data_IF_219896122951
#
_entry.id   IF_219896122951
#
_cell.length_a   1.000
_cell.length_b   1.000
_cell.length_c   1.000
_cell.angle_alpha   90.00
_cell.angle_beta   90.00
_cell.angle_gamma   90.00
#
_symmetry.space_group_name_H-M   'P 1'
#
loop_
_entity.id
_entity.type
_entity.pdbx_description
1 polymer ?
#
# COMPACT_ATOMS: atom_id res chain seq x y z
N UNK A 1 28.65 -42.22 -60.65
CA UNK A 1 29.12 -42.11 -59.40
C UNK A 1 28.44 -40.31 -59.10
N UNK A 2 27.55 -40.89 -58.27
CA UNK A 2 26.45 -39.29 -57.54
C UNK A 2 27.12 -38.90 -56.31
N UNK A 3 27.39 -38.07 -55.71
CA UNK A 3 27.78 -37.75 -54.50
C UNK A 3 26.57 -37.03 -54.08
N UNK A 4 25.79 -37.40 -52.89
CA UNK A 4 25.17 -36.92 -52.44
C UNK A 4 25.33 -35.69 -51.30
N UNK A 5 24.92 -34.80 -51.17
CA UNK A 5 25.44 -33.31 -50.18
C UNK A 5 24.27 -33.42 -49.55
N UNK A 6 24.39 -33.46 -48.01
CA UNK A 6 23.61 -33.58 -46.79
C UNK A 6 23.46 -32.42 -46.39
N UNK A 7 22.53 -31.40 -45.89
CA UNK A 7 22.07 -30.34 -46.03
C UNK A 7 22.32 -30.13 -44.35
N UNK A 8 23.42 -29.29 -43.57
CA UNK A 8 23.51 -29.36 -42.36
C UNK A 8 22.17 -27.86 -41.84
N UNK A 9 21.44 -28.27 -41.26
CA UNK A 9 20.30 -27.87 -40.37
C UNK A 9 20.80 -27.23 -39.17
N UNK A 10 20.88 -25.52 -39.92
CA UNK A 10 21.53 -24.77 -38.70
C UNK A 10 20.46 -24.30 -37.76
N UNK A 11 20.68 -24.70 -36.27
CA UNK A 11 19.20 -24.48 -35.28
C UNK A 11 19.73 -22.98 -34.46
N UNK A 12 19.66 -22.36 -34.96
CA UNK A 12 19.73 -20.60 -34.42
C UNK A 12 18.56 -19.97 -33.76
N UNK A 13 18.40 -19.55 -32.78
CA UNK A 13 17.53 -18.39 -32.56
C UNK A 13 16.58 -19.21 -31.04
N UNK A 14 16.47 -19.63 -30.01
CA UNK A 14 15.33 -19.02 -29.31
C UNK A 14 15.95 -18.75 -27.74
N UNK A 15 17.02 -17.84 -26.91
CA UNK A 15 17.64 -17.87 -26.06
C UNK A 15 17.10 -16.29 -25.33
N UNK A 16 15.97 -15.43 -25.95
CA UNK A 16 16.15 -13.98 -25.94
C UNK A 16 14.99 -13.65 -24.67
N UNK A 17 13.90 -14.74 -24.30
CA UNK A 17 12.60 -13.69 -23.93
C UNK A 17 12.73 -14.02 -22.62
N UNK A 18 13.55 -14.79 -21.33
CA UNK A 18 13.41 -14.86 -19.76
C UNK A 18 14.34 -13.99 -19.15
N UNK A 19 15.05 -13.30 -20.02
CA UNK A 19 15.79 -12.36 -19.53
C UNK A 19 15.21 -11.11 -19.08
N UNK A 20 14.21 -10.63 -19.48
CA UNK A 20 13.36 -9.28 -19.24
C UNK A 20 12.45 -9.62 -18.56
N UNK A 21 11.67 -10.79 -18.27
CA UNK A 21 11.15 -10.89 -16.77
C UNK A 21 11.89 -11.27 -15.37
N UNK A 22 12.76 -11.17 -15.06
CA UNK A 22 13.84 -11.87 -14.25
C UNK A 22 14.66 -10.14 -14.15
N UNK A 23 14.66 -9.58 -15.20
CA UNK A 23 15.38 -8.32 -14.51
C UNK A 23 14.13 -7.22 -14.15
N UNK A 24 12.64 -7.20 -14.41
CA UNK A 24 12.07 -6.48 -13.97
C UNK A 24 11.72 -6.52 -12.73
N UNK A 25 11.43 -7.78 -12.25
CA UNK A 25 11.67 -8.71 -11.10
C UNK A 25 12.54 -8.21 -9.71
N UNK A 26 13.61 -8.25 -10.48
CA UNK A 26 14.65 -7.71 -9.52
C UNK A 26 14.85 -6.31 -9.14
N UNK A 27 14.44 -5.18 -10.41
CA UNK A 27 13.84 -4.08 -10.28
C UNK A 27 13.08 -3.62 -9.47
N UNK A 28 11.66 -4.22 -9.17
CA UNK A 28 10.42 -4.13 -9.15
C UNK A 28 10.91 -4.39 -7.08
N UNK A 29 12.02 -5.42 -6.64
CA UNK A 29 12.38 -6.10 -5.33
C UNK A 29 13.33 -4.25 -4.68
N UNK A 30 14.30 -4.11 -5.89
CA UNK A 30 15.34 -3.03 -5.06
C UNK A 30 14.19 -1.90 -4.95
N UNK A 31 13.59 -1.03 -5.74
CA UNK A 31 12.64 0.26 -5.07
C UNK A 31 12.10 -0.55 -4.12
N UNK A 32 11.25 -1.45 -3.92
CA UNK A 32 10.42 -1.66 -2.61
C UNK A 32 10.92 -1.77 -1.87
N UNK A 33 12.24 -2.35 -1.52
CA UNK A 33 13.30 -2.34 -0.56
C UNK A 33 14.01 -1.77 -0.19
N UNK A 34 14.35 -0.20 -1.22
CA UNK A 34 14.59 0.91 -1.28
C UNK A 34 13.49 1.93 -0.44
N UNK A 35 12.45 1.72 -0.48
CA UNK A 35 11.24 2.15 0.04
C UNK A 35 11.18 2.01 1.96
N UNK A 36 11.13 0.50 1.84
CA UNK A 36 10.70 0.04 2.91
C UNK A 36 11.88 0.46 4.15
N UNK A 37 13.18 0.48 3.53
CA UNK A 37 14.35 0.72 4.11
C UNK A 37 13.95 2.31 4.77
N UNK A 38 13.90 2.80 3.87
CA UNK A 38 13.77 4.92 3.95
C UNK A 38 12.47 4.79 5.22
N UNK A 39 11.43 4.46 5.45
CA UNK A 39 10.41 3.89 5.57
C UNK A 39 10.88 4.11 7.13
N UNK A 40 12.01 2.81 7.28
CA UNK A 40 11.65 2.15 8.59
C UNK A 40 12.72 3.00 9.54
N UNK A 41 13.59 3.98 8.69
CA UNK A 41 14.60 4.67 9.51
C UNK A 41 13.33 6.12 9.78
N UNK A 42 12.63 6.14 9.70
CA UNK A 42 11.40 7.02 10.66
C UNK A 42 11.30 6.50 11.75
N UNK A 43 11.57 7.61 13.04
CA UNK A 43 10.97 7.60 14.32
C UNK A 43 9.52 7.54 14.68
N UNK A 44 9.14 8.21 13.32
CA UNK A 44 7.32 8.84 13.17
C UNK A 44 7.10 9.11 12.17
N UNK A 45 5.33 9.16 11.55
CA UNK A 45 5.69 9.93 10.05
C UNK A 45 4.15 10.47 10.45
N UNK A 46 3.88 11.88 10.24
CA UNK A 46 2.21 12.26 9.49
C UNK A 46 2.30 12.07 8.49
N UNK A 47 1.28 12.03 7.89
CA UNK A 47 0.89 12.27 6.40
C UNK A 47 -0.53 12.69 6.58
N UNK A 48 -0.93 13.71 5.62
CA UNK A 48 -2.08 13.14 4.68
C UNK A 48 -2.34 12.75 3.70
N UNK A 49 -3.40 12.47 3.43
CA UNK A 49 -3.56 11.45 1.90
C UNK A 49 -5.06 11.97 1.55
N UNK A 50 -5.44 11.29 0.21
CA UNK A 50 -6.71 11.36 -0.23
C UNK A 50 -7.00 10.00 -0.71
N UNK A 51 -7.84 9.56 -0.55
CA UNK A 51 -8.44 8.34 -0.68
C UNK A 51 -10.05 8.26 -2.10
N UNK A 52 -9.67 7.93 -3.10
CA UNK A 52 -10.45 8.06 -4.28
C UNK A 52 -10.92 6.78 -4.68
N UNK A 53 -12.34 6.62 -4.22
CA UNK A 53 -12.97 5.09 -4.66
C UNK A 53 -13.50 5.67 -5.94
N UNK A 54 -13.30 4.85 -6.78
CA UNK A 54 -14.26 4.63 -8.53
C UNK A 54 -14.53 3.61 -8.50
N UNK A 55 -15.74 2.99 -8.87
CA UNK A 55 -16.58 2.06 -10.03
C UNK A 55 -16.43 2.54 -11.20
N UNK A 56 -15.18 1.70 -11.89
CA UNK A 56 -14.94 1.04 -13.26
C UNK A 56 -15.77 0.96 -14.12
N UNK A 57 -17.10 0.18 -13.93
CA UNK A 57 -18.38 0.36 -14.43
C UNK A 57 -18.94 1.52 -14.82
N UNK A 58 -19.45 2.52 -14.02
CA UNK A 58 -20.21 3.77 -14.03
C UNK A 58 -19.72 4.89 -13.86
N UNK A 59 -18.15 4.69 -13.83
CA UNK A 59 -17.37 5.92 -13.61
C UNK A 59 -17.67 6.86 -12.43
N UNK A 60 -18.92 6.04 -11.40
CA UNK A 60 -18.67 7.11 -10.27
C UNK A 60 -17.43 7.10 -9.34
N UNK A 61 -17.51 8.42 -8.81
CA UNK A 61 -16.02 8.87 -7.77
C UNK A 61 -16.52 9.66 -6.56
N UNK A 62 -16.20 8.76 -5.28
CA UNK A 62 -15.68 9.64 -4.16
C UNK A 62 -14.44 9.74 -3.53
N UNK A 63 -14.20 11.08 -3.29
CA UNK A 63 -12.92 11.52 -2.73
C UNK A 63 -13.01 11.78 -1.30
N UNK A 64 -12.29 11.49 -0.27
CA UNK A 64 -12.53 11.48 1.13
C UNK A 64 -10.66 11.81 1.43
N UNK A 65 -10.53 13.08 2.34
CA UNK A 65 -9.03 13.20 2.54
C UNK A 65 -9.20 12.74 4.27
N UNK A 66 -7.80 12.01 4.63
CA UNK A 66 -7.60 11.49 5.77
C UNK A 66 -6.03 11.89 6.51
N UNK A 67 -5.88 11.83 7.63
CA UNK A 67 -4.93 12.17 8.30
C UNK A 67 -4.07 10.69 9.23
N UNK A 68 -2.63 10.45 9.06
CA UNK A 68 -2.42 9.38 9.65
C UNK A 68 -1.33 9.65 10.24
N UNK A 69 -0.97 9.17 11.55
CA UNK A 69 0.41 9.67 12.72
C UNK A 69 0.30 8.16 12.56
N UNK A 70 1.91 7.60 12.51
CA UNK A 70 2.41 6.35 12.82
C UNK A 70 4.03 6.71 13.42
N UNK A 71 3.86 5.68 14.46
CA UNK A 71 5.00 5.78 15.28
C UNK A 71 5.67 3.50 15.97
N UNK A 72 6.48 3.09 15.38
CA UNK A 72 6.82 1.96 15.37
C UNK A 72 5.20 1.01 14.84
N UNK A 73 4.74 0.27 15.56
CA UNK A 73 3.58 -0.32 15.83
C UNK A 73 2.14 0.06 15.84
N UNK A 74 2.62 1.46 16.15
CA UNK A 74 0.85 2.53 16.62
C UNK A 74 0.79 2.98 15.67
N UNK A 75 -0.15 3.73 15.65
CA UNK A 75 -0.94 4.61 14.43
C UNK A 75 -2.56 5.05 15.40
N UNK A 76 -2.47 6.13 14.68
CA UNK A 76 -3.73 6.98 14.43
C UNK A 76 -4.15 7.40 13.36
N UNK A 77 -5.76 7.18 12.77
CA UNK A 77 -6.05 7.66 11.55
C UNK A 77 -7.34 8.42 12.04
N UNK A 78 -7.59 9.34 10.88
CA UNK A 78 -8.53 9.48 10.94
C UNK A 78 -9.12 10.33 9.32
N UNK A 79 -9.87 9.12 9.22
CA UNK A 79 -10.71 9.28 7.87
C UNK A 79 -12.16 8.46 7.89
N UNK A 80 -12.92 8.85 7.06
CA UNK A 80 -14.40 8.98 6.83
C UNK A 80 -15.31 8.42 7.98
N UNK A 81 -15.12 9.70 8.84
CA UNK A 81 -16.09 10.51 9.88
C UNK A 81 -15.58 9.13 11.20
N UNK A 82 -14.51 8.30 10.98
CA UNK A 82 -14.06 7.81 12.09
C UNK A 82 -12.47 8.14 12.84
N UNK A 83 -12.35 8.27 13.50
CA UNK A 83 -10.64 8.12 14.61
C UNK A 83 -10.14 6.66 15.09
N UNK A 84 -9.48 5.88 14.69
CA UNK A 84 -8.88 4.89 14.51
C UNK A 84 -7.31 5.20 15.77
N UNK A 85 -7.48 4.99 16.71
CA UNK A 85 -6.42 4.73 17.64
C UNK A 85 -5.67 3.07 17.78
N UNK A 86 -4.30 2.76 17.80
CA UNK A 86 -3.79 1.68 18.05
C UNK A 86 -2.86 1.85 18.73
N UNK A 87 -2.26 1.66 20.04
CA UNK A 87 -1.06 1.58 20.84
C UNK A 87 -0.28 0.34 20.66
N UNK A 88 -0.53 -0.68 19.38
CA UNK A 88 -0.01 -1.97 19.27
C UNK A 88 -0.33 -3.07 19.83
N UNK A 89 -1.58 -2.94 20.99
CA UNK A 89 -1.95 -4.41 21.50
C UNK A 89 -3.59 -3.65 21.65
N UNK A 90 -3.92 -2.78 21.64
CA UNK A 90 -5.35 -2.44 21.63
C UNK A 90 -5.88 -1.60 20.17
N UNK A 91 -7.08 -1.83 19.74
CA UNK A 91 -7.20 -0.95 18.96
C UNK A 91 -8.60 -0.38 19.43
N UNK A 92 -8.57 0.99 19.24
CA UNK A 92 -10.19 2.35 19.73
C UNK A 92 -10.61 2.55 18.35
N UNK A 93 -11.94 2.17 17.82
CA UNK A 93 -12.45 2.95 16.74
C UNK A 93 -13.45 3.69 16.82
N UNK A 94 -13.33 5.18 16.87
CA UNK A 94 -14.31 6.12 17.43
C UNK A 94 -15.13 6.77 16.34
N UNK A 95 -16.46 6.25 16.17
CA UNK A 95 -17.40 6.89 15.19
C UNK A 95 -18.03 7.49 15.25
N UNK A 96 -17.47 8.90 14.44
CA UNK A 96 -17.74 10.80 15.29
C UNK A 96 -19.14 10.84 15.25
N UNK A 97 -20.43 10.55 13.82
CA UNK A 97 -21.47 10.65 14.14
C UNK A 97 -22.15 9.59 15.14
N UNK A 98 -21.98 8.58 15.58
CA UNK A 98 -22.65 7.49 16.75
C UNK A 98 -21.97 8.62 18.07
N UNK A 99 -20.83 8.70 18.04
CA UNK A 99 -20.52 9.59 19.18
C UNK A 99 -19.87 8.13 20.19
N UNK A 100 -19.65 7.05 19.47
CA UNK A 100 -19.46 5.74 19.71
C UNK A 100 -18.05 5.44 19.95
N UNK A 101 -17.42 4.53 20.57
CA UNK A 101 -16.09 3.79 20.61
C UNK A 101 -16.13 2.37 20.68
N UNK A 102 -15.60 1.81 19.90
CA UNK A 102 -15.37 0.07 19.93
C UNK A 102 -14.30 -0.16 20.47
N UNK A 103 -13.53 -0.91 21.45
CA UNK A 103 -11.80 -1.71 21.99
C UNK A 103 -12.20 -2.47 21.78
N UNK A 104 -10.74 -3.21 21.29
CA UNK A 104 -10.36 -4.27 20.84
C UNK A 104 -9.38 -5.01 20.80
N UNK A 105 -9.07 -5.90 21.18
CA UNK A 105 -7.29 -6.16 21.14
C UNK A 105 -7.06 -5.90 19.77
N UNK A 106 -6.00 -5.70 19.58
CA UNK A 106 -5.29 -5.54 18.39
C UNK A 106 -5.02 -6.27 17.97
N UNK A 107 -5.50 -7.05 16.39
CA UNK A 107 -4.55 -8.50 15.86
C UNK A 107 -4.18 -8.12 14.23
N UNK A 108 -2.99 -7.91 14.01
CA UNK A 108 -3.14 -7.80 12.58
C UNK A 108 -3.03 -9.07 11.89
N UNK A 109 -4.07 -9.24 11.10
CA UNK A 109 -4.58 -10.51 10.29
C UNK A 109 -3.90 -9.75 8.55
N UNK A 110 -3.47 -11.37 8.00
CA UNK A 110 -2.92 -11.10 6.63
C UNK A 110 -3.71 -10.75 5.39
N UNK A 111 -5.17 -10.70 6.17
CA UNK A 111 -6.32 -9.86 4.78
C UNK A 111 -6.34 -8.72 5.21
N UNK A 112 -6.41 -7.92 6.28
CA UNK A 112 -6.22 -6.24 5.97
C UNK A 112 -4.57 -5.59 5.90
N UNK A 113 -4.78 -4.82 5.39
CA UNK A 113 -3.12 -3.79 5.44
C UNK A 113 -3.58 -2.56 6.16
N UNK A 114 -2.95 -3.00 7.64
CA UNK A 114 -2.82 -1.97 8.52
C UNK A 114 -2.09 -0.77 7.69
N UNK A 115 -2.25 0.66 8.37
CA UNK A 115 -1.47 2.03 8.06
C UNK A 115 -0.01 1.62 8.08
N UNK A 116 0.77 1.01 9.12
CA UNK A 116 1.90 0.25 9.24
C UNK A 116 2.17 -0.63 7.96
N UNK A 117 1.61 -1.11 7.86
CA UNK A 117 1.89 -2.28 6.60
C UNK A 117 2.15 -2.06 5.01
N UNK A 118 1.24 -0.94 4.80
CA UNK A 118 1.54 -0.35 3.62
C UNK A 118 2.82 -0.10 3.16
N UNK A 119 4.02 0.35 3.93
CA UNK A 119 4.87 0.73 3.02
C UNK A 119 6.29 -0.85 3.25
N UNK A 120 5.40 -1.97 3.42
CA UNK A 120 5.79 -3.48 3.14
C UNK A 120 4.96 -4.35 2.91
N UNK A 121 4.13 -4.22 2.13
CA UNK A 121 2.45 -4.11 1.74
C UNK A 121 3.33 -6.29 0.22
N UNK A 122 4.73 -5.31 0.12
CA UNK A 122 5.14 -6.47 -0.93
C UNK A 122 5.66 -7.67 -0.20
N UNK A 123 5.96 -7.30 1.43
CA UNK A 123 6.45 -8.84 1.79
C UNK A 123 5.08 -9.56 2.19
N UNK A 124 3.97 -8.92 2.08
CA UNK A 124 3.09 -9.93 2.40
C UNK A 124 1.93 -10.45 1.45
N UNK A 125 2.57 -11.41 0.87
CA UNK A 125 2.04 -12.62 -0.19
C UNK A 125 1.97 -11.84 -1.59
N UNK A 126 2.35 -10.64 -2.25
CA UNK A 126 2.53 -10.60 -3.22
C UNK A 126 3.60 -10.84 -4.13
N UNK A 127 3.76 -10.78 -5.49
CA UNK A 127 4.82 -10.60 -6.54
C UNK A 127 4.90 -9.30 -7.25
N UNK A 128 5.98 -9.11 -6.95
CA UNK A 128 6.28 -7.33 -7.92
C UNK A 128 7.11 -7.51 -9.05
N UNK A 129 6.34 -6.78 -10.25
CA UNK A 129 6.76 -6.42 -11.36
C UNK A 129 7.05 -5.06 -11.53
N UNK A 130 7.98 -4.54 -12.45
CA UNK A 130 8.13 -3.31 -12.21
C UNK A 130 7.99 -2.98 -13.98
N UNK A 131 6.87 -2.02 -14.11
CA UNK A 131 6.31 -1.44 -15.39
C UNK A 131 7.12 -0.50 -15.69
N UNK A 132 8.11 -0.18 -15.51
CA UNK A 132 8.55 1.06 -16.05
C UNK A 132 8.21 2.70 -15.35
N UNK A 133 8.96 3.67 -15.40
CA UNK A 133 8.88 5.28 -15.49
C UNK A 133 7.33 5.55 -15.63
N UNK A 134 6.65 6.47 -15.67
CA UNK A 134 5.90 7.44 -15.53
C UNK A 134 6.06 9.36 -15.58
N UNK A 135 5.47 9.83 -15.52
CA UNK A 135 5.75 11.48 -15.94
C UNK A 135 4.62 11.89 -15.38
N UNK A 136 4.41 12.96 -14.71
CA UNK A 136 3.29 13.25 -13.84
C UNK A 136 3.60 14.86 -12.91
N UNK A 137 3.12 15.78 -14.02
CA UNK A 137 3.37 17.14 -13.12
C UNK A 137 4.59 17.54 -12.95
N UNK A 138 5.93 17.31 -14.29
CA UNK A 138 7.17 17.56 -14.35
C UNK A 138 8.05 16.52 -13.42
N UNK A 139 6.82 15.26 -12.61
CA UNK A 139 7.85 14.70 -11.91
C UNK A 139 7.82 13.06 -12.34
N UNK A 140 8.99 12.30 -12.11
CA UNK A 140 9.41 10.89 -12.55
C UNK A 140 8.90 10.07 -11.61
N UNK A 141 7.70 8.92 -11.78
CA UNK A 141 7.62 8.03 -10.85
C UNK A 141 8.35 6.71 -10.90
N UNK A 142 8.52 5.74 -10.31
CA UNK A 142 8.78 4.44 -10.44
C UNK A 142 7.53 3.54 -10.37
N UNK A 143 7.25 2.76 -11.36
CA UNK A 143 5.97 2.27 -11.04
C UNK A 143 5.86 0.35 -11.01
N UNK A 144 5.48 -0.11 -10.20
CA UNK A 144 5.68 -1.23 -9.27
C UNK A 144 4.55 -1.56 -9.36
N UNK A 145 4.09 -2.97 -9.83
CA UNK A 145 2.83 -3.64 -10.18
C UNK A 145 3.05 -4.81 -9.08
N UNK A 146 2.12 -4.95 -7.70
CA UNK A 146 2.16 -6.31 -6.92
C UNK A 146 1.06 -6.80 -7.10
N UNK A 147 1.24 -8.23 -7.34
CA UNK A 147 0.39 -9.34 -7.94
C UNK A 147 0.13 -10.20 -6.79
N UNK A 148 -1.31 -10.33 -6.41
CA UNK A 148 -1.06 -11.51 -5.15
C UNK A 148 -0.83 -12.96 -5.61
N UNK A 149 -0.10 -13.61 -4.42
CA UNK A 149 0.23 -14.99 -4.80
C UNK A 149 -0.38 -15.60 -4.83
N UNK A 150 -1.88 -15.61 -3.99
CA UNK A 150 -3.18 -16.75 -3.99
C UNK A 150 -3.99 -15.90 -4.37
N UNK A 151 -4.27 -15.42 -5.74
CA UNK A 151 -5.52 -14.87 -6.32
C UNK A 151 -6.74 -15.36 -5.89
N UNK A 152 -7.01 -16.47 -6.04
CA UNK A 152 -8.38 -17.02 -5.46
C UNK A 152 -8.81 -16.43 -3.85
N UNK A 153 -7.90 -16.40 -3.21
CA UNK A 153 -8.12 -15.77 -1.76
C UNK A 153 -8.18 -14.39 -1.76
N UNK A 154 -8.13 -13.71 -2.81
CA UNK A 154 -8.02 -12.48 -2.76
C UNK A 154 -8.70 -11.91 -3.22
N UNK A 155 -8.99 -10.63 -3.11
CA UNK A 155 -10.37 -10.16 -3.36
C UNK A 155 -9.47 -8.87 -4.44
N UNK A 156 -8.65 -8.32 -4.20
CA UNK A 156 -7.54 -7.75 -4.97
C UNK A 156 -7.16 -8.27 -6.16
N UNK A 157 -7.43 -7.98 -7.58
CA UNK A 157 -6.27 -8.05 -8.89
C UNK A 157 -4.88 -7.85 -8.98
N UNK A 158 -5.15 -6.88 -8.51
CA UNK A 158 -3.57 -6.08 -8.17
C UNK A 158 -3.25 -4.75 -8.07
N UNK A 159 -2.33 -4.48 -7.61
CA UNK A 159 -1.79 -3.04 -6.74
C UNK A 159 -0.65 -2.59 -7.64
N UNK A 160 -0.95 -1.31 -8.28
CA UNK A 160 0.06 -0.13 -8.52
C UNK A 160 0.26 0.61 -7.26
N UNK A 161 1.95 0.55 -7.19
CA UNK A 161 2.35 1.42 -6.46
C UNK A 161 3.61 2.29 -7.26
N UNK A 162 3.05 3.46 -7.24
CA UNK A 162 4.16 5.05 -7.94
C UNK A 162 5.04 5.46 -6.93
N UNK A 163 6.05 5.55 -7.31
CA UNK A 163 7.62 6.22 -6.32
C UNK A 163 8.18 7.22 -6.67
N UNK A 164 8.19 7.60 -6.12
CA UNK A 164 9.23 9.33 -6.67
C UNK A 164 10.02 8.72 -6.33
N UNK A 165 10.45 8.91 -7.84
CA UNK A 165 12.08 9.15 -8.60
C UNK A 165 13.13 9.36 -7.60
N UNK A 166 12.98 10.88 -7.24
CA UNK A 166 14.30 11.39 -6.73
C UNK A 166 14.20 11.30 -5.35
N UNK A 167 12.86 11.19 -4.83
CA UNK A 167 12.54 10.79 -2.92
C UNK A 167 12.38 9.26 -2.79
N UNK A 168 11.77 8.67 -2.95
CA UNK A 168 11.94 7.21 -3.09
C UNK A 168 10.90 7.03 -1.99
N UNK A 169 9.84 7.99 -2.02
CA UNK A 169 8.92 7.83 -1.30
C UNK A 169 7.27 7.19 -2.25
N UNK A 170 6.46 6.62 -1.56
CA UNK A 170 5.50 6.53 -2.18
C UNK A 170 4.46 7.69 -2.94
N UNK A 171 4.15 7.84 -3.62
CA UNK A 171 3.25 8.93 -3.62
C UNK A 171 2.20 8.46 -4.58
N UNK A 172 1.51 7.53 -4.82
CA UNK A 172 -0.02 6.82 -5.42
C UNK A 172 0.10 5.42 -4.86
N UNK A 173 -1.16 4.65 -4.06
CA UNK A 173 -0.90 3.23 -4.14
C UNK A 173 -2.45 3.35 -5.18
N UNK A 174 -2.57 2.40 -6.29
CA UNK A 174 -3.96 1.92 -6.85
C UNK A 174 -4.28 0.65 -6.91
N UNK A 175 -5.14 0.32 -6.09
CA UNK A 175 -5.38 -1.25 -5.89
C UNK A 175 -7.03 -1.19 -6.58
N UNK A 176 -6.45 -2.38 -7.37
CA UNK A 176 -7.64 -3.21 -8.62
C UNK A 176 -8.58 -3.76 -7.82
N UNK A 177 -9.39 -4.13 -7.69
CA UNK A 177 -10.45 -4.72 -7.06
C UNK A 177 -11.22 -5.68 -8.29
N UNK A 178 -11.37 -7.29 -7.91
CA UNK A 178 -12.12 -7.74 -8.80
C UNK A 178 -13.43 -7.69 -9.08
N UNK A 179 -14.11 -6.62 -8.07
CA UNK A 179 -15.47 -6.44 -8.70
C UNK A 179 -15.70 -4.95 -9.25
N UNK A 180 -14.07 -4.30 -9.59
CA UNK A 180 -14.09 -3.00 -10.61
C UNK A 180 -14.38 -1.83 -10.05
N UNK A 181 -14.01 -2.75 -8.99
CA UNK A 181 -13.62 -1.29 -7.87
C UNK A 181 -11.88 -0.71 -8.00
N UNK A 182 -11.89 0.70 -8.47
CA UNK A 182 -10.53 0.89 -7.69
C UNK A 182 -10.24 1.96 -6.62
N UNK A 183 -9.59 1.65 -5.83
CA UNK A 183 -9.15 2.94 -4.53
C UNK A 183 -7.62 2.99 -4.90
N UNK A 184 -7.54 4.28 -4.99
CA UNK A 184 -6.24 5.16 -5.08
C UNK A 184 -6.35 6.47 -3.62
N UNK A 185 -5.37 5.98 -3.23
CA UNK A 185 -4.25 6.49 -2.41
C UNK A 185 -3.58 7.40 -2.81
N UNK A 186 -3.65 8.60 -2.46
CA UNK A 186 -2.25 9.78 -2.47
C UNK A 186 -1.97 11.02 -1.65
N UNK A 187 -0.38 10.46 -1.25
CA UNK A 187 -0.40 11.49 -0.35
C UNK A 187 -0.11 12.84 -0.61
N UNK A 188 -0.75 13.20 -0.21
CA UNK A 188 -0.65 14.89 -0.25
C UNK A 188 0.67 15.72 0.59
N UNK A 189 0.35 15.14 1.92
CA UNK A 189 1.76 15.99 2.53
C UNK A 189 2.49 14.79 2.92
N UNK A 190 3.85 14.58 3.22
CA UNK A 190 4.44 13.69 4.03
C UNK A 190 5.60 14.29 4.97
N UNK A 191 5.46 14.29 6.79
CA UNK A 191 6.01 14.68 7.37
C UNK A 191 6.86 13.82 8.24
N UNK A 192 8.06 13.10 8.23
CA UNK A 192 8.90 12.27 9.33
C UNK A 192 9.23 13.09 10.47
N UNK A 193 9.47 12.02 11.60
CA UNK A 193 10.33 11.99 12.55
C UNK A 193 9.43 13.15 13.59
N UNK A 194 7.80 13.26 13.18
CA UNK A 194 7.04 14.04 13.69
C UNK A 194 7.21 13.91 14.94
N UNK A 195 7.20 15.07 16.18
CA UNK A 195 7.64 15.32 17.54
C UNK A 195 5.63 14.78 17.97
N UNK A 196 5.61 13.38 18.36
CA UNK A 196 3.94 12.70 19.21
C UNK A 196 4.92 11.89 20.08
N UNK A 197 3.72 11.84 21.18
CA UNK A 197 3.80 11.21 22.41
C UNK A 197 2.95 9.94 22.57
N UNK A 198 2.81 9.09 22.96
CA UNK A 198 2.85 7.53 23.00
C UNK A 198 0.94 7.44 23.18
N UNK A 199 0.52 8.63 23.90
CA UNK A 199 -0.49 9.23 24.37
C UNK A 199 -1.16 9.61 23.17
N UNK A 200 -0.41 10.05 22.23
CA UNK A 200 -1.40 10.47 20.86
C UNK A 200 -2.14 8.92 19.91
N UNK A 201 -1.59 7.89 20.32
CA UNK A 201 -2.25 6.72 20.41
C UNK A 201 -3.24 5.86 20.66
N UNK A 202 -3.86 6.77 21.77
CA UNK A 202 -4.85 5.74 22.85
C UNK A 202 -6.07 6.60 22.92
N UNK A 203 -7.19 6.51 23.06
CA UNK A 203 -8.67 6.82 22.83
C UNK A 203 -8.56 7.27 24.48
N UNK A 204 -8.77 8.56 24.62
CA UNK A 204 -9.14 9.12 25.54
C UNK A 204 -10.63 9.94 26.26
N UNK A 205 -11.85 8.70 26.68
CA UNK A 205 -13.10 9.08 26.23
C UNK A 205 -13.38 10.37 27.21
N UNK A 206 -12.13 11.35 28.25
CA UNK A 206 -12.88 12.12 28.93
C UNK A 206 -12.74 13.38 28.10
N UNK A 207 -12.27 12.87 26.74
CA UNK A 207 -12.30 13.99 25.43
C UNK A 207 -13.41 14.04 24.75
N UNK A 208 -14.10 13.27 24.61
CA UNK A 208 -15.69 12.96 23.80
C UNK A 208 -16.83 12.67 24.83
N UNK A 209 -17.44 14.41 25.62
CA UNK A 209 -18.18 13.83 26.49
C UNK A 209 -20.23 12.89 25.90
N UNK A 210 -20.04 12.16 26.72
CA UNK A 210 -20.96 11.68 26.42
C UNK A 210 -20.95 10.05 25.45
N UNK A 211 -19.89 9.93 25.27
CA UNK A 211 -19.05 8.79 24.21
C UNK A 211 -19.73 7.41 24.75
N UNK A 212 -20.50 6.87 23.73
CA UNK A 212 -20.63 5.29 24.35
C UNK A 212 -19.53 4.48 23.88
N UNK A 213 -19.29 3.64 25.08
CA UNK A 213 -17.73 2.59 24.99
C UNK A 213 -18.72 1.49 25.16
N UNK A 214 -18.09 0.16 23.81
CA UNK A 214 -18.15 -0.58 23.48
C UNK A 214 -17.39 -1.29 23.63
N UNK A 215 -16.71 -2.27 24.96
CA UNK A 215 -15.41 -2.86 25.21
C UNK A 215 -15.08 -4.53 24.63
N UNK A 216 -14.85 -5.10 23.97
CA UNK A 216 -15.42 -6.02 22.89
C UNK A 216 -13.56 -7.10 23.49
N UNK A 217 -12.74 -6.78 24.18
CA UNK A 217 -12.11 -7.42 24.58
C UNK A 217 -11.72 -8.34 25.28
#
# INVERSE_FOLDING_TARGET
>A
MKTLLKPSLIVVGMLAATVGLAQTDAKANELLNKVSKKYQAYTSIKAVFTVTTENQADKKKTTEEGTVFLKGAKFRLDFGGQEIYCDGKTMWTYVKDANEVTIENYKPNDNSITPNEIFSIHKKGFNGAYEGPIVRNNKTYEVVKLSPKVPKKNQLSYVKVEIDKTTNQIDRMLMYYKNSMLVTYAVKSFTPNVAVTDASFTFDAKTKPGVTVVDLR
#
